data_IF_125848743956
#
_entry.id   IF_125848743956
#
_cell.length_a   1.000
_cell.length_b   1.000
_cell.length_c   1.000
_cell.angle_alpha   90.00
_cell.angle_beta   90.00
_cell.angle_gamma   90.00
#
_symmetry.space_group_name_H-M   'P 1'
#
loop_
_entity.id
_entity.type
_entity.pdbx_description
1 polymer ?
#
# COMPACT_ATOMS: atom_id res chain seq x y z
N UNK A 1 2.55 -17.03 -5.43
CA UNK A 1 2.23 -16.28 -5.67
C UNK A 1 1.32 -15.75 -5.69
N UNK A 2 1.69 -15.81 -5.77
CA UNK A 2 1.37 -15.05 -6.17
C UNK A 2 0.55 -14.12 -5.84
N UNK A 3 1.18 -12.97 -6.43
CA UNK A 3 -0.11 -12.65 -6.08
C UNK A 3 -0.98 -12.97 -7.19
N UNK A 4 -2.37 -12.81 -6.63
CA UNK A 4 -3.07 -13.19 -7.69
C UNK A 4 -3.99 -11.92 -7.90
N UNK A 5 -5.24 -12.67 -8.76
CA UNK A 5 -5.75 -11.87 -9.03
C UNK A 5 -6.88 -10.62 -8.00
N UNK A 6 -6.74 -11.31 -6.93
CA UNK A 6 -7.70 -10.79 -5.97
C UNK A 6 -6.81 -9.31 -5.14
N UNK A 7 -5.29 -9.33 -4.99
CA UNK A 7 -4.84 -8.01 -4.65
C UNK A 7 -5.17 -7.01 -6.11
N UNK A 8 -4.86 -7.34 -7.49
CA UNK A 8 -5.16 -6.51 -8.44
C UNK A 8 -6.16 -6.03 -8.08
N UNK A 9 -7.64 -7.10 -8.19
CA UNK A 9 -8.93 -6.35 -8.07
C UNK A 9 -8.62 -5.58 -7.23
N UNK A 10 -8.73 -5.72 -5.69
CA UNK A 10 -8.71 -5.13 -4.73
C UNK A 10 -7.89 -3.26 -5.23
N UNK A 11 -6.79 -3.35 -5.80
CA UNK A 11 -6.22 -1.66 -6.06
C UNK A 11 -6.78 -1.46 -7.41
N UNK A 12 -7.76 -1.98 -8.06
CA UNK A 12 -8.29 -1.29 -9.25
C UNK A 12 -9.83 -0.92 -8.65
N UNK A 13 -10.46 -2.02 -7.62
CA UNK A 13 -11.34 -0.98 -6.68
C UNK A 13 -11.28 0.33 -6.07
N UNK A 14 -10.40 0.05 -5.21
CA UNK A 14 -9.84 1.57 -4.70
C UNK A 14 -9.88 2.42 -5.73
N UNK A 15 -9.41 2.69 -6.95
CA UNK A 15 -9.22 3.76 -7.64
C UNK A 15 -10.33 3.78 -8.39
N UNK A 16 -11.54 3.41 -8.61
CA UNK A 16 -12.50 3.04 -9.39
C UNK A 16 -13.61 4.16 -8.14
N UNK A 17 -13.72 3.40 -6.83
CA UNK A 17 -14.02 4.18 -6.00
C UNK A 17 -14.14 5.43 -4.98
N UNK A 18 -12.39 5.69 -5.44
CA UNK A 18 -11.85 7.12 -5.68
C UNK A 18 -11.77 8.11 -6.10
N UNK A 19 -12.31 8.93 -6.15
CA UNK A 19 -12.45 10.08 -7.06
C UNK A 19 -11.34 11.15 -7.10
N UNK A 20 -10.17 10.76 -8.28
CA UNK A 20 -9.00 11.63 -7.95
C UNK A 20 -7.69 10.48 -8.28
N UNK A 21 -7.65 9.44 -7.56
CA UNK A 21 -7.14 8.21 -7.58
C UNK A 21 -6.87 7.70 -8.96
N UNK A 22 -5.48 8.10 -9.05
CA UNK A 22 -4.92 7.94 -10.10
C UNK A 22 -4.06 6.09 -10.37
N UNK A 23 -3.69 6.12 -9.70
CA UNK A 23 -2.43 5.15 -9.35
C UNK A 23 -2.10 4.18 -8.72
N UNK A 24 -2.34 2.69 -8.47
CA UNK A 24 -1.83 2.65 -7.03
C UNK A 24 -0.60 1.39 -6.94
N UNK A 25 -0.19 1.11 -6.31
CA UNK A 25 0.85 -0.01 -5.86
C UNK A 25 0.99 -0.29 -4.45
N UNK A 26 1.08 -1.55 -4.57
CA UNK A 26 1.55 -2.63 -3.22
C UNK A 26 3.31 -2.95 -3.58
N UNK A 27 3.59 -2.63 -2.59
CA UNK A 27 5.48 -3.24 -2.43
C UNK A 27 5.89 -3.58 -1.22
N UNK A 28 7.24 -4.34 -1.33
CA UNK A 28 7.39 -5.01 -0.22
C UNK A 28 8.24 -3.83 0.65
N UNK A 29 8.82 -4.20 1.77
CA UNK A 29 9.56 -3.55 2.92
C UNK A 29 10.46 -3.11 1.99
N UNK A 30 11.08 -3.74 1.14
CA UNK A 30 12.20 -3.91 0.51
C UNK A 30 12.44 -2.53 -0.66
N UNK A 31 10.95 -2.33 -1.40
CA UNK A 31 10.97 -1.54 -2.16
C UNK A 31 10.80 -2.40 -3.01
N UNK A 32 10.59 -3.43 -3.63
CA UNK A 32 10.04 -4.20 -4.52
C UNK A 32 8.67 -4.25 -4.47
N UNK A 33 7.94 -3.86 -5.91
CA UNK A 33 6.55 -3.82 -6.01
C UNK A 33 6.11 -5.24 -6.14
N UNK A 34 5.05 -5.25 -5.78
CA UNK A 34 4.13 -6.50 -5.66
C UNK A 34 3.04 -6.73 -6.33
N UNK A 35 2.47 -5.33 -6.99
CA UNK A 35 0.81 -5.20 -7.56
C UNK A 35 1.35 -3.48 -7.90
N UNK A 36 0.52 -3.29 -8.87
CA UNK A 36 0.31 -2.27 -9.50
C UNK A 36 -0.90 -2.22 -10.20
N UNK A 37 -1.52 -1.06 -10.40
CA UNK A 37 -2.23 -0.67 -11.42
C UNK A 37 -1.89 -1.11 -12.65
N UNK A 38 -3.17 -0.94 -13.78
CA UNK A 38 -2.72 -1.36 -14.96
C UNK A 38 -1.96 0.23 -16.40
N UNK A 39 -2.23 1.51 -15.33
CA UNK A 39 -1.91 2.33 -16.13
C UNK A 39 -0.30 2.87 -15.55
N UNK A 40 -0.36 2.45 -14.48
CA UNK A 40 1.69 2.60 -14.24
C UNK A 40 2.41 1.54 -14.73
N UNK A 41 3.06 2.57 -15.29
CA UNK A 41 4.50 1.63 -16.56
C UNK A 41 5.24 0.83 -15.47
N UNK A 42 5.86 -0.42 -15.82
CA UNK A 42 7.05 -0.87 -14.97
C UNK A 42 8.13 0.04 -14.62
N UNK A 43 8.35 0.50 -15.47
CA UNK A 43 9.49 1.50 -14.77
C UNK A 43 9.07 2.06 -14.11
N UNK A 44 8.00 2.87 -13.95
CA UNK A 44 7.23 4.10 -12.79
C UNK A 44 6.34 3.22 -11.87
N UNK A 45 6.59 2.16 -11.90
CA UNK A 45 5.70 1.26 -10.94
C UNK A 45 7.39 1.25 -9.92
N UNK A 46 8.22 0.59 -10.49
CA UNK A 46 9.72 0.66 -9.75
C UNK A 46 10.28 2.09 -9.10
N UNK A 47 10.43 3.06 -9.76
CA UNK A 47 10.55 3.79 -9.28
C UNK A 47 9.73 4.72 -8.09
N UNK A 48 8.17 4.59 -7.94
CA UNK A 48 7.25 4.67 -7.13
C UNK A 48 7.94 3.79 -5.85
N UNK A 49 7.65 2.27 -5.97
CA UNK A 49 8.31 1.47 -4.91
C UNK A 49 9.48 1.88 -4.41
N UNK A 50 10.49 2.12 -4.99
CA UNK A 50 11.63 3.18 -4.14
C UNK A 50 11.29 4.12 -3.81
N UNK A 51 10.99 5.15 -4.21
CA UNK A 51 10.21 6.17 -3.49
C UNK A 51 9.47 6.16 -2.00
N UNK A 52 8.45 5.35 -2.26
CA UNK A 52 7.56 4.92 -1.25
C UNK A 52 8.27 4.01 -0.08
N UNK A 53 9.58 3.81 -0.54
CA UNK A 53 9.94 2.78 0.30
C UNK A 53 10.85 3.40 0.94
N UNK A 54 11.56 4.56 0.74
CA UNK A 54 12.36 5.93 1.28
C UNK A 54 11.43 6.49 2.14
N UNK A 55 10.44 6.73 1.72
CA UNK A 55 9.45 7.70 2.24
C UNK A 55 8.87 6.91 3.41
N UNK A 56 8.61 5.76 3.80
CA UNK A 56 8.41 5.18 4.83
C UNK A 56 9.63 4.74 5.62
N UNK A 57 10.90 4.62 5.32
CA UNK A 57 11.57 4.32 6.26
C UNK A 57 12.41 5.31 7.13
N UNK A 58 12.32 6.68 5.92
CA UNK A 58 12.24 8.14 6.93
C UNK A 58 11.29 8.40 8.41
N UNK A 59 9.75 7.88 7.80
CA UNK A 59 8.89 8.51 8.54
C UNK A 59 8.94 7.45 9.27
N UNK A 60 9.43 6.51 9.22
CA UNK A 60 9.83 5.49 10.55
C UNK A 60 11.26 5.50 11.83
N UNK A 61 11.96 6.35 11.27
CA UNK A 61 13.06 7.05 11.72
C UNK A 61 12.86 7.88 12.35
N UNK A 62 11.54 8.47 12.12
CA UNK A 62 11.01 9.93 12.83
C UNK A 62 9.90 9.81 14.00
N UNK A 63 9.12 8.68 13.74
CA UNK A 63 8.68 7.71 14.83
C UNK A 63 9.46 7.67 16.04
N UNK A 64 10.27 7.00 15.96
CA UNK A 64 11.19 6.14 16.65
C UNK A 64 12.05 7.50 17.32
N UNK A 65 12.34 8.62 16.81
CA UNK A 65 12.99 9.53 17.64
C UNK A 65 12.43 10.68 18.21
N UNK A 66 11.33 11.12 17.88
CA UNK A 66 9.83 11.44 17.58
C UNK A 66 8.48 11.36 18.56
N UNK A 67 7.93 10.30 17.88
CA UNK A 67 7.09 9.58 18.29
C UNK A 67 7.29 9.08 19.59
N UNK A 68 6.37 7.58 19.83
CA UNK A 68 6.56 6.74 20.47
C UNK A 68 7.22 5.59 20.79
N UNK A 69 8.55 5.68 19.57
CA UNK A 69 9.48 5.08 20.08
C UNK A 69 9.61 3.54 19.45
N UNK A 70 8.06 3.47 18.83
CA UNK A 70 7.75 1.53 17.78
C UNK A 70 8.34 2.14 16.65
N UNK A 71 8.46 2.91 15.98
CA UNK A 71 8.52 2.98 14.48
C UNK A 71 7.25 2.99 13.94
N UNK A 72 6.27 3.17 14.09
CA UNK A 72 5.03 2.81 13.66
C UNK A 72 4.57 4.18 12.93
N UNK A 73 4.15 3.81 12.02
CA UNK A 73 3.86 5.53 10.89
C UNK A 73 2.33 4.60 10.51
N UNK A 74 1.66 5.86 10.63
CA UNK A 74 -0.29 5.12 10.27
C UNK A 74 -0.30 6.18 9.01
N UNK A 75 0.27 6.75 8.49
CA UNK A 75 -0.18 7.59 7.09
C UNK A 75 1.43 8.32 7.05
N UNK A 76 1.82 8.32 5.68
CA UNK A 76 2.81 9.52 5.15
C UNK A 76 2.43 10.00 3.58
N UNK A 77 2.36 11.23 3.59
CA UNK A 77 1.76 12.45 2.44
C UNK A 77 2.62 13.09 2.22
N UNK A 78 3.09 13.04 0.94
CA UNK A 78 3.57 14.41 -0.29
C UNK A 78 2.64 15.10 -0.79
N UNK A 79 2.81 16.28 -0.53
CA UNK A 79 1.47 17.19 -1.87
C UNK A 79 2.78 18.04 -2.36
N UNK A 80 2.51 17.91 -3.40
CA UNK A 80 3.88 18.32 -4.84
C UNK A 80 2.79 18.88 -5.72
N UNK A 81 3.14 19.64 -6.53
CA UNK A 81 2.55 20.73 -7.83
C UNK A 81 2.34 19.45 -9.24
N UNK A 82 0.92 19.45 -9.08
CA UNK A 82 0.25 17.94 -9.66
C UNK A 82 0.00 17.09 -9.05
N UNK A 83 -0.02 16.81 -7.85
CA UNK A 83 -0.52 15.64 -7.31
C UNK A 83 -0.23 15.20 -5.57
N UNK A 84 -0.82 14.43 -4.95
CA UNK A 84 -0.59 14.08 -4.05
C UNK A 84 0.09 12.42 -3.80
N UNK A 85 0.58 12.04 -3.06
CA UNK A 85 0.90 10.52 -3.30
C UNK A 85 1.51 10.70 -1.49
N UNK A 86 0.41 9.22 -1.38
CA UNK A 86 -0.23 9.03 0.21
C UNK A 86 0.62 7.17 -0.03
N UNK A 87 1.37 6.25 1.53
CA UNK A 87 1.97 5.95 1.94
C UNK A 87 1.35 5.04 3.11
N UNK A 88 1.09 4.28 3.50
CA UNK A 88 0.70 3.19 4.12
C UNK A 88 0.84 2.16 4.59
N UNK A 89 1.21 1.91 5.56
CA UNK A 89 1.09 0.28 6.06
C UNK A 89 0.34 -0.81 6.01
N UNK A 90 0.76 -1.83 4.87
CA UNK A 90 -0.41 -3.00 4.18
C UNK A 90 -0.31 -3.74 4.90
N UNK A 91 0.29 -4.08 6.12
CA UNK A 91 -0.06 -5.39 6.84
C UNK A 91 2.02 -5.72 7.10
N UNK A 92 2.08 -6.86 6.96
CA UNK A 92 3.36 -7.54 7.09
C UNK A 92 4.76 -6.89 6.38
N UNK A 93 5.32 -6.47 6.23
CA UNK A 93 6.04 -6.40 5.36
C UNK A 93 5.93 -5.52 4.04
N UNK A 94 4.61 -5.09 3.79
CA UNK A 94 4.17 -4.74 2.86
C UNK A 94 3.69 -3.05 3.25
N UNK A 95 3.67 -2.43 1.61
CA UNK A 95 3.06 -0.63 1.97
C UNK A 95 1.89 -1.05 0.64
N UNK A 96 1.09 -0.10 0.90
CA UNK A 96 0.38 0.71 -0.46
C UNK A 96 0.67 2.14 -0.34
N UNK A 97 0.81 2.02 -2.06
CA UNK A 97 0.98 3.32 -2.34
C UNK A 97 -0.02 4.18 -3.06
N UNK A 98 -0.40 5.45 -3.00
CA UNK A 98 -0.92 6.17 -4.15
C UNK A 98 -1.05 7.15 -4.62
N UNK A 99 -0.97 7.51 -5.48
CA UNK A 99 -1.00 8.69 -6.05
C UNK A 99 -2.25 8.92 -6.45
N UNK A 100 -2.55 10.81 -6.57
CA UNK A 100 -3.69 11.24 -6.37
C UNK A 100 -3.55 12.31 -6.86
N UNK A 101 -4.89 13.15 -8.29
CA UNK A 101 -4.96 14.20 -8.22
C UNK A 101 -4.56 15.09 -7.39
N UNK A 102 -4.16 16.56 -7.53
CA UNK A 102 -3.42 17.76 -6.72
C UNK A 102 -4.85 18.21 -5.97
N UNK A 103 -6.23 17.88 -6.58
CA UNK A 103 -7.21 18.63 -6.41
C UNK A 103 -8.25 17.06 -5.39
N UNK A 104 -7.44 16.08 -4.99
CA UNK A 104 -8.11 15.02 -4.65
C UNK A 104 -8.78 15.33 -3.45
N UNK A 105 -9.73 14.63 -3.03
CA UNK A 105 -10.34 14.75 -1.54
C UNK A 105 -9.19 13.88 -0.59
N UNK A 106 -8.39 14.50 0.06
CA UNK A 106 -7.34 14.11 0.60
C UNK A 106 -7.81 12.84 2.09
N UNK A 107 -9.00 13.18 2.56
CA UNK A 107 -9.29 13.00 3.37
C UNK A 107 -10.32 11.36 3.05
N UNK A 108 -10.55 11.36 2.00
CA UNK A 108 -11.39 10.47 1.97
C UNK A 108 -10.53 9.72 0.96
N UNK A 109 -9.34 10.03 0.03
CA UNK A 109 -8.24 9.11 -0.39
C UNK A 109 -8.02 8.05 0.74
N UNK A 110 -7.18 9.36 2.15
CA UNK A 110 -6.63 8.15 2.89
C UNK A 110 -7.56 7.38 3.79
N UNK A 111 -9.13 7.31 3.86
CA UNK A 111 -9.78 6.46 4.47
C UNK A 111 -10.30 5.62 3.42
N UNK A 112 -10.24 5.70 2.25
CA UNK A 112 -10.74 4.36 1.42
C UNK A 112 -8.99 3.71 1.58
N UNK A 113 -7.88 4.56 1.68
CA UNK A 113 -6.59 3.47 1.64
C UNK A 113 -6.55 2.50 3.44
N UNK A 114 -6.85 3.33 4.03
CA UNK A 114 -7.17 2.67 5.43
C UNK A 114 -7.75 1.33 5.20
N UNK A 115 -9.08 1.33 4.54
CA UNK A 115 -10.09 0.14 4.53
C UNK A 115 -9.21 -0.62 3.52
N UNK A 116 -8.81 -0.35 2.44
CA UNK A 116 -8.15 -1.16 1.38
C UNK A 116 -7.36 -2.10 2.46
N UNK A 117 -6.17 -1.46 3.51
CA UNK A 117 -4.99 -1.77 3.96
C UNK A 117 -5.68 -3.50 4.84
N UNK A 118 -6.95 -2.87 5.52
CA UNK A 118 -7.21 -4.29 6.27
C UNK A 118 -7.40 -5.33 5.22
N UNK A 119 -7.74 -5.08 4.54
CA UNK A 119 -7.94 -6.30 3.35
C UNK A 119 -6.87 -6.85 3.04
N UNK A 120 -6.04 -6.25 2.53
CA UNK A 120 -4.63 -6.41 2.19
C UNK A 120 -4.00 -7.42 3.02
N UNK A 121 -3.93 -6.70 4.21
CA UNK A 121 -3.11 -7.56 5.59
C UNK A 121 -3.69 -8.55 5.97
N UNK A 122 -5.27 -8.61 5.75
CA UNK A 122 -5.67 -10.40 5.80
C UNK A 122 -5.34 -10.99 4.73
N UNK A 123 -4.67 -10.87 3.25
CA UNK A 123 -5.09 -11.71 2.31
C UNK A 123 -3.12 -11.90 2.67
N UNK A 124 -2.46 -11.03 2.87
CA UNK A 124 -0.76 -11.42 3.09
C UNK A 124 -0.64 -12.12 4.17
N UNK A 125 -1.36 -11.91 5.48
CA UNK A 125 -0.54 -12.45 6.58
C UNK A 125 -1.58 -13.67 6.60
N UNK A 126 -2.86 -14.11 6.27
CA UNK A 126 -3.30 -15.33 6.54
C UNK A 126 -2.73 -16.45 5.66
N UNK A 127 -2.01 -17.50 5.96
CA UNK A 127 -1.91 -18.51 5.56
C UNK A 127 -2.98 -19.32 4.70
N UNK A 128 -2.20 -20.18 3.80
CA UNK A 128 -3.10 -20.64 3.00
C UNK A 128 -3.76 -21.70 4.28
N UNK A 129 -4.59 -22.05 3.31
CA UNK A 129 -6.03 -23.50 3.79
C UNK A 129 -5.45 -24.42 3.48
N UNK A 130 -5.89 -24.59 3.63
CA UNK A 130 -5.62 -25.43 3.11
C UNK A 130 -5.69 -26.26 4.16
N UNK A 131 -5.34 -26.35 4.53
CA UNK A 131 -4.63 -27.26 4.68
C UNK A 131 -5.06 -27.85 4.78
N UNK A 132 -5.29 -28.55 5.30
CA UNK A 132 -5.44 -28.78 5.74
C UNK A 132 -5.51 -29.12 6.62
N UNK A 133 -5.46 -29.35 6.40
CA UNK A 133 -5.61 -29.34 6.89
C UNK A 133 -5.60 -30.05 7.68
N UNK A 134 -5.79 -30.27 7.26
CA UNK A 134 -5.81 -30.68 7.80
C UNK A 134 -6.01 -30.25 8.13
N UNK A 135 -5.83 -30.48 8.19
CA UNK A 135 -5.73 -31.18 8.98
C UNK A 135 -5.97 -31.07 9.21
N UNK A 136 -5.70 -30.66 9.06
CA UNK A 136 -5.71 -31.25 9.67
C UNK A 136 -5.49 -31.82 9.51
N UNK A 137 -5.43 -31.59 9.46
CA UNK A 137 -5.20 -32.40 9.80
C UNK A 137 -4.99 -32.88 10.29
N UNK A 138 -5.22 -33.22 10.49
CA UNK A 138 -5.21 -33.42 10.67
C UNK A 138 -5.48 -33.09 11.32
#
# INVERSE_FOLDING_TARGET
>A
MTTDGTLDWLLENLLERTPGARHGLVLSRDGLKLCRTPELSLDQADQLAAIAAGIQSLSQGASVEFGDGTGGVRQAMTEFYGGVLFVVEAGEGAHLAVLAAEDADVGLVGHNMHELVEQIGEHLSTPPRDVPDGGGTA
#
